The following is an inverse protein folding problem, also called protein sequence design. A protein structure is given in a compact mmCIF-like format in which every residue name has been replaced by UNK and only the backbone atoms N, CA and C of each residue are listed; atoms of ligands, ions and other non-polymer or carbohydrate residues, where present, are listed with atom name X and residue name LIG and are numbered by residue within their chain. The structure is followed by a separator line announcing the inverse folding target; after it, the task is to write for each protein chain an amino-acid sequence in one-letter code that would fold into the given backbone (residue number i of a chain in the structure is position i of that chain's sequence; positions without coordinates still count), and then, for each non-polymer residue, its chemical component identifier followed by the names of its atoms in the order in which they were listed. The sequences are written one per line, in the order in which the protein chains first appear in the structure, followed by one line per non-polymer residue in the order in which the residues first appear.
data_IF_252875614454
#
_entry.id   IF_252875614454
#
_cell.length_a   1.000
_cell.length_b   1.000
_cell.length_c   1.000
_cell.angle_alpha   90.00
_cell.angle_beta   90.00
_cell.angle_gamma   90.00
#
_symmetry.space_group_name_H-M   'P 1'
#
loop_
_entity.id
_entity.type
_entity.pdbx_description
1 polymer ?
#
# COMPACT_ATOMS: atom_id res chain seq x y z
N UNK A 1 0.35 -28.39 -18.56
CA UNK A 1 -0.71 -28.38 -17.18
C UNK A 1 -1.13 -27.13 -16.84
N UNK A 2 -1.98 -27.26 -16.16
CA UNK A 2 -2.02 -25.43 -15.92
C UNK A 2 -0.63 -24.81 -15.18
N UNK A 3 -0.14 -23.72 -15.44
CA UNK A 3 0.83 -23.02 -15.23
C UNK A 3 1.08 -22.96 -13.37
N UNK A 4 2.27 -23.55 -12.75
CA UNK A 4 2.48 -23.09 -11.52
C UNK A 4 2.80 -21.51 -11.20
N UNK A 5 2.74 -21.08 -10.11
CA UNK A 5 3.26 -19.85 -9.39
C UNK A 5 4.57 -19.81 -9.85
N UNK A 6 5.59 -20.55 -9.62
CA UNK A 6 7.48 -20.32 -9.50
C UNK A 6 7.12 -20.40 -10.90
N UNK A 7 6.92 -21.02 -11.74
CA UNK A 7 7.21 -20.73 -13.63
C UNK A 7 6.69 -19.28 -14.07
N UNK A 8 5.61 -18.73 -13.69
CA UNK A 8 4.97 -17.77 -13.96
C UNK A 8 5.95 -16.69 -13.49
N UNK A 9 5.95 -16.72 -11.99
CA UNK A 9 7.03 -15.51 -11.44
C UNK A 9 8.80 -15.48 -12.44
N UNK A 10 9.29 -16.90 -12.80
CA UNK A 10 10.54 -17.04 -13.48
C UNK A 10 10.39 -16.40 -14.85
N UNK A 11 9.22 -16.40 -15.01
CA UNK A 11 8.75 -16.09 -16.76
C UNK A 11 8.71 -14.60 -16.88
N UNK A 12 8.35 -14.17 -16.14
CA UNK A 12 8.05 -12.28 -15.49
C UNK A 12 9.26 -11.63 -15.39
N UNK A 13 10.41 -12.61 -14.17
CA UNK A 13 11.57 -12.40 -14.38
C UNK A 13 12.82 -12.80 -15.77
N UNK A 14 11.95 -13.01 -16.93
CA UNK A 14 13.15 -13.48 -17.65
C UNK A 14 14.02 -14.75 -17.61
N UNK A 15 14.27 -15.52 -16.28
CA UNK A 15 15.13 -16.28 -15.90
C UNK A 15 14.70 -17.79 -16.58
N UNK A 16 13.63 -18.10 -16.65
CA UNK A 16 12.66 -19.12 -17.10
C UNK A 16 12.06 -18.72 -18.70
N UNK A 17 12.26 -18.56 -19.55
CA UNK A 17 11.70 -17.94 -20.90
C UNK A 17 11.60 -19.47 -22.06
N UNK A 18 11.31 -20.63 -21.07
CA UNK A 18 11.09 -21.66 -21.62
C UNK A 18 9.89 -21.41 -22.98
N UNK A 19 10.07 -22.04 -24.75
CA UNK A 19 9.19 -21.59 -25.36
C UNK A 19 8.08 -22.28 -25.32
N UNK A 20 8.08 -23.58 -24.24
CA UNK A 20 6.65 -24.65 -24.30
C UNK A 20 5.94 -23.63 -22.92
N UNK A 21 6.34 -23.41 -22.01
CA UNK A 21 5.56 -21.88 -20.76
C UNK A 21 4.93 -21.26 -21.41
N UNK A 22 5.32 -20.26 -22.71
CA UNK A 22 4.70 -19.44 -22.99
C UNK A 22 3.28 -19.49 -23.89
N UNK A 23 3.55 -21.48 -24.45
CA UNK A 23 2.68 -21.98 -25.29
C UNK A 23 1.49 -22.39 -24.27
N UNK A 24 1.94 -22.68 -23.01
CA UNK A 24 0.65 -23.00 -22.01
C UNK A 24 -0.07 -21.71 -21.93
N UNK A 25 0.52 -20.45 -21.34
CA UNK A 25 -0.13 -19.13 -21.27
C UNK A 25 -0.85 -18.54 -22.13
N UNK A 26 -0.24 -18.91 -23.08
CA UNK A 26 -0.98 -18.53 -24.61
C UNK A 26 -2.30 -19.29 -24.69
N UNK A 27 -2.30 -20.15 -24.44
CA UNK A 27 -3.39 -21.26 -24.64
C UNK A 27 -4.65 -21.28 -23.37
N UNK A 28 -3.83 -20.35 -22.07
CA UNK A 28 -4.92 -20.66 -21.00
C UNK A 28 -6.00 -19.38 -21.71
N UNK A 29 -7.51 -19.69 -21.17
CA UNK A 29 -8.37 -19.05 -22.10
C UNK A 29 -8.38 -17.30 -20.65
N UNK A 30 -7.92 -17.61 -19.78
CA UNK A 30 -7.74 -16.49 -18.44
C UNK A 30 -6.12 -15.54 -19.10
N UNK A 31 -5.36 -16.08 -19.93
CA UNK A 31 -3.74 -15.51 -19.45
C UNK A 31 -4.01 -14.76 -19.34
N UNK A 32 -4.53 -13.38 -20.12
CA UNK A 32 -4.65 -11.80 -19.55
C UNK A 32 -3.84 -11.39 -18.33
N UNK A 33 -5.13 -12.12 -17.24
CA UNK A 33 -5.58 -12.12 -16.13
C UNK A 33 -4.11 -13.21 -14.81
N UNK A 34 -3.87 -14.14 -15.87
CA UNK A 34 -3.09 -14.87 -15.18
C UNK A 34 -1.71 -14.20 -14.87
N UNK A 35 -1.76 -13.52 -16.20
CA UNK A 35 -0.25 -12.75 -16.44
C UNK A 35 -0.63 -11.61 -15.26
N UNK A 36 -1.45 -11.06 -15.12
CA UNK A 36 -1.49 -9.93 -14.75
C UNK A 36 -1.16 -10.31 -13.17
N UNK A 37 -1.52 -10.66 -12.76
CA UNK A 37 -1.45 -11.47 -11.38
C UNK A 37 -0.26 -12.02 -11.07
N UNK A 38 0.06 -12.69 -12.15
CA UNK A 38 1.93 -13.23 -11.85
C UNK A 38 2.83 -11.87 -11.46
N UNK A 39 2.57 -10.69 -12.85
CA UNK A 39 3.47 -9.27 -12.75
C UNK A 39 3.06 -8.38 -11.31
N UNK A 40 1.74 -8.40 -10.79
CA UNK A 40 1.92 -8.10 -9.68
C UNK A 40 2.31 -8.28 -8.35
N UNK A 41 2.22 -10.11 -8.15
CA UNK A 41 2.67 -10.80 -7.15
C UNK A 41 4.15 -10.52 -7.06
N UNK A 42 4.56 -10.34 -8.14
CA UNK A 42 6.15 -9.85 -8.36
C UNK A 42 6.75 -8.62 -7.79
N UNK A 43 5.69 -7.99 -8.64
CA UNK A 43 6.11 -6.45 -8.11
C UNK A 43 6.13 -6.52 -6.42
N UNK A 44 5.45 -6.67 -6.07
CA UNK A 44 4.72 -6.79 -4.55
C UNK A 44 6.01 -7.49 -3.79
N UNK A 45 6.03 -8.15 -4.46
CA UNK A 45 7.28 -9.48 -3.49
C UNK A 45 8.66 -8.44 -3.72
N UNK A 46 9.56 -8.04 -4.77
CA UNK A 46 10.21 -7.05 -5.07
C UNK A 46 10.29 -5.62 -3.84
N UNK A 47 9.06 -5.62 -3.94
CA UNK A 47 8.51 -4.24 -2.94
C UNK A 47 9.16 -4.70 -1.70
N UNK A 48 8.40 -5.85 -1.10
CA UNK A 48 8.61 -6.21 0.71
C UNK A 48 10.35 -6.85 0.49
N UNK A 49 10.85 -7.44 -0.90
CA UNK A 49 12.40 -7.60 -0.86
C UNK A 49 13.14 -6.00 -0.41
N UNK A 50 12.85 -4.94 -0.81
CA UNK A 50 13.23 -3.53 -0.79
C UNK A 50 13.42 -3.07 0.57
N UNK A 51 11.88 -3.33 0.91
CA UNK A 51 11.28 -2.79 2.30
C UNK A 51 12.42 -3.65 3.12
N UNK A 52 12.19 -4.88 3.25
CA UNK A 52 12.60 -5.82 4.13
C UNK A 52 14.70 -5.66 4.26
N UNK A 53 15.78 -5.01 3.02
CA UNK A 53 16.63 -4.85 3.02
C UNK A 53 16.65 -3.55 3.94
N UNK A 54 16.21 -2.37 3.37
CA UNK A 54 16.20 -1.35 3.97
C UNK A 54 15.67 -0.96 5.42
N UNK A 55 14.88 -1.26 5.57
CA UNK A 55 14.19 -1.28 7.08
C UNK A 55 14.09 -2.51 7.64
N UNK A 56 14.85 -3.72 7.88
CA UNK A 56 14.51 -4.84 8.52
C UNK A 56 13.65 -4.75 10.19
N UNK A 57 14.12 -4.20 10.58
CA UNK A 57 13.62 -3.33 12.20
C UNK A 57 11.74 -3.63 11.95
N UNK A 58 11.73 -3.38 10.98
CA UNK A 58 9.88 -2.98 10.42
C UNK A 58 9.35 -4.20 10.23
N UNK A 59 10.48 -5.31 9.39
CA UNK A 59 9.41 -6.70 9.05
C UNK A 59 8.70 -7.00 10.24
N UNK A 60 9.15 -7.34 11.40
CA UNK A 60 8.30 -8.29 12.57
C UNK A 60 7.32 -7.63 12.30
N UNK A 61 7.45 -6.22 13.03
CA UNK A 61 5.88 -5.46 12.75
C UNK A 61 5.06 -5.81 11.61
N UNK A 62 5.32 -5.70 10.30
CA UNK A 62 5.01 -6.15 9.44
C UNK A 62 3.82 -7.72 9.44
N UNK A 63 4.77 -8.34 9.74
CA UNK A 63 4.47 -10.36 10.06
C UNK A 63 3.53 -10.03 11.18
N UNK A 64 3.54 -9.15 12.10
CA UNK A 64 2.41 -8.99 13.33
C UNK A 64 1.29 -9.02 12.90
N UNK A 65 1.41 -7.62 12.45
CA UNK A 65 -0.06 -6.62 11.43
C UNK A 65 -0.87 -7.81 10.83
N UNK A 66 -0.10 -8.95 10.06
CA UNK A 66 -0.88 -9.70 9.05
C UNK A 66 -2.16 -11.05 9.86
N UNK A 67 -1.63 -11.02 11.36
CA UNK A 67 -2.88 -11.76 12.18
C UNK A 67 -3.90 -10.73 12.31
N UNK A 68 -4.02 -9.16 12.71
CA UNK A 68 -4.72 -8.54 12.57
C UNK A 68 -5.86 -7.69 11.54
N UNK A 69 -5.30 -8.21 10.42
CA UNK A 69 -6.11 -7.64 9.47
C UNK A 69 -7.61 -7.98 8.86
N UNK A 70 -8.51 -7.70 9.43
CA UNK A 70 -9.88 -8.20 9.23
C UNK A 70 -10.69 -7.10 8.41
N UNK A 71 -11.59 -7.56 7.61
CA UNK A 71 -12.79 -6.75 6.86
C UNK A 71 -13.81 -7.16 7.13
N UNK A 72 -14.73 -5.96 7.67
CA UNK A 72 -16.42 -6.31 7.64
C UNK A 72 -17.08 -5.81 6.28
N UNK A 73 -18.14 -6.12 5.47
CA UNK A 73 -18.46 -6.03 4.70
C UNK A 73 -18.86 -4.35 4.63
N UNK A 74 -19.18 -3.56 5.71
CA UNK A 74 -19.65 -2.15 5.56
C UNK A 74 -18.24 -1.39 6.08
N UNK A 75 -17.25 -2.01 5.70
CA UNK A 75 -15.59 -0.66 5.84
C UNK A 75 -15.92 0.31 5.13
N UNK A 76 -15.89 1.58 5.56
CA UNK A 76 -15.86 2.75 5.07
C UNK A 76 -14.73 2.75 3.89
N UNK A 77 -14.63 3.47 2.72
CA UNK A 77 -14.09 3.83 1.63
C UNK A 77 -12.52 4.78 2.28
N UNK A 78 -11.75 4.46 2.72
CA UNK A 78 -10.46 5.71 2.98
C UNK A 78 -9.50 5.54 2.03
N UNK A 79 -9.66 7.19 1.43
CA UNK A 79 -8.22 6.77 0.88
C UNK A 79 -7.81 8.24 0.99
N UNK A 80 -6.00 7.90 0.68
CA UNK A 80 -5.11 8.55 0.95
C UNK A 80 -5.02 9.44 -0.82
N UNK A 81 -4.96 10.98 -0.21
CA UNK A 81 -4.58 11.91 -1.72
C UNK A 81 -3.65 12.98 -1.08
N UNK A 82 -2.65 13.21 -2.09
CA UNK A 82 -2.10 13.79 -2.14
C UNK A 82 -2.34 15.77 -2.18
N UNK A 83 -2.60 16.29 -1.17
CA UNK A 83 -3.08 17.80 -0.96
C UNK A 83 -2.72 18.72 -2.26
N UNK A 84 -1.47 18.65 -3.12
CA UNK A 84 -1.21 19.42 -4.15
C UNK A 84 -2.35 19.13 -5.31
N UNK A 85 -3.27 18.52 -5.30
CA UNK A 85 -4.85 17.79 -5.90
C UNK A 85 -5.57 18.62 -5.75
N UNK A 86 -5.74 19.63 -4.24
CA UNK A 86 -6.68 20.67 -4.40
C UNK A 86 -6.97 22.01 -4.91
N UNK A 87 -5.47 21.99 -5.42
CA UNK A 87 -5.37 23.21 -6.04
C UNK A 87 -5.24 22.85 -7.42
N UNK A 88 -4.72 21.58 -7.95
CA UNK A 88 -4.05 21.68 -9.20
C UNK A 88 -5.24 21.04 -10.52
N UNK A 89 -6.67 21.09 -9.79
CA UNK A 89 -7.68 20.60 -10.87
C UNK A 89 -8.45 21.77 -11.51
N UNK A 90 -7.91 23.52 -10.96
CA UNK A 90 -8.27 24.73 -11.27
C UNK A 90 -7.50 25.05 -12.05
N UNK A 91 -5.76 24.80 -11.98
CA UNK A 91 -4.69 25.06 -12.33
C UNK A 91 -4.06 24.40 -13.35
N UNK A 92 -4.76 23.49 -13.64
CA UNK A 92 -4.45 22.66 -15.04
C UNK A 92 -4.87 22.85 -16.51
N UNK A 93 -5.24 24.41 -16.47
CA UNK A 93 -5.63 25.48 -17.20
C UNK A 93 -4.58 26.40 -18.19
N UNK A 94 -3.46 26.44 -17.26
CA UNK A 94 -2.70 27.60 -17.87
C UNK A 94 -0.78 27.10 -16.99
N UNK A 95 -0.70 26.17 -17.19
CA UNK A 95 1.33 25.83 -17.40
C UNK A 95 1.58 24.62 -17.95
N UNK A 96 2.24 25.03 -19.10
CA UNK A 96 2.27 23.97 -19.95
C UNK A 96 3.86 23.74 -19.60
N UNK A 97 4.23 23.59 -18.57
CA UNK A 97 5.58 23.59 -17.86
C UNK A 97 5.88 22.64 -16.43
N UNK A 98 5.45 22.74 -15.98
CA UNK A 98 5.32 21.43 -14.93
C UNK A 98 5.14 20.30 -14.95
N UNK A 99 6.21 19.58 -14.42
CA UNK A 99 6.57 17.99 -14.15
C UNK A 99 5.04 17.87 -13.65
N UNK A 100 4.42 17.12 -14.32
CA UNK A 100 3.27 16.21 -13.87
C UNK A 100 3.45 15.08 -12.73
N UNK A 101 3.68 15.70 -11.72
CA UNK A 101 3.56 14.97 -10.61
C UNK A 101 2.27 13.99 -10.34
N UNK A 102 2.62 12.96 -10.69
CA UNK A 102 1.27 11.69 -10.52
C UNK A 102 0.72 12.03 -9.30
N UNK A 103 -0.97 11.82 -9.07
CA UNK A 103 -1.55 12.30 -8.27
C UNK A 103 -1.45 11.10 -7.70
N UNK A 104 -1.37 11.07 -6.37
CA UNK A 104 -1.37 9.95 -4.96
C UNK A 104 -2.84 9.59 -4.79
N UNK A 105 -3.47 8.89 -5.14
CA UNK A 105 -4.69 8.09 -4.63
C UNK A 105 -4.30 7.06 -4.56
N UNK A 106 -4.57 6.47 -3.50
CA UNK A 106 -4.05 5.30 -2.59
C UNK A 106 -5.93 4.77 -2.18
N UNK A 107 -6.37 3.75 -2.31
CA UNK A 107 -7.43 3.32 -1.73
C UNK A 107 -7.00 2.39 -0.50
N UNK A 108 -7.03 2.47 0.33
CA UNK A 108 -7.03 1.56 1.44
C UNK A 108 -7.77 0.15 1.17
N UNK A 109 -7.05 -0.51 1.44
CA UNK A 109 -7.59 -2.42 1.34
C UNK A 109 -7.48 -2.32 2.60
N UNK A 110 -8.79 -2.87 3.35
CA UNK A 110 -9.61 -3.68 4.74
C UNK A 110 -9.27 -4.94 4.58
N UNK A 111 -8.47 -5.33 5.43
CA UNK A 111 -8.23 -6.95 5.13
C UNK A 111 -6.65 -7.03 4.58
N UNK A 112 -6.15 -6.43 4.21
CA UNK A 112 -4.80 -6.70 3.95
C UNK A 112 -3.92 -5.80 4.36
N UNK A 113 -2.46 -5.67 3.85
CA UNK A 113 -1.43 -4.99 3.74
C UNK A 113 -0.78 -4.19 2.52
N UNK A 114 -1.15 -3.16 2.40
CA UNK A 114 -0.37 -2.72 1.41
C UNK A 114 1.09 -2.39 1.83
N UNK A 115 2.21 -2.07 0.56
CA UNK A 115 3.32 -1.53 0.21
C UNK A 115 3.40 -0.49 -0.90
N UNK A 116 3.64 0.48 -0.28
CA UNK A 116 2.84 2.08 -1.24
C UNK A 116 4.47 2.78 -1.43
N UNK A 117 5.11 2.65 -2.93
CA UNK A 117 6.20 3.92 -2.69
C UNK A 117 5.70 5.12 -2.98
N UNK A 118 6.23 6.02 -2.33
CA UNK A 118 6.29 8.01 -2.35
C UNK A 118 6.85 8.26 -2.57
N UNK A 119 7.01 9.37 -4.11
CA UNK A 119 8.15 9.79 -4.45
C UNK A 119 8.09 11.39 -3.45
N UNK A 120 9.46 11.33 -2.99
CA UNK A 120 9.93 12.81 -2.59
C UNK A 120 8.79 13.35 -1.77
N UNK A 121 8.72 14.53 -1.15
CA UNK A 121 8.19 14.71 -0.08
C UNK A 121 6.54 15.10 -0.39
N UNK A 122 5.50 15.00 0.48
CA UNK A 122 3.93 15.26 0.11
C UNK A 122 3.32 15.26 1.42
N UNK A 123 2.23 16.15 1.44
CA UNK A 123 1.30 16.01 1.99
C UNK A 123 0.31 15.48 1.67
N UNK A 124 -0.21 14.28 2.54
CA UNK A 124 -1.05 13.08 2.36
C UNK A 124 -2.47 13.76 3.43
N UNK A 125 -3.69 13.80 2.78
CA UNK A 125 -4.63 13.98 3.19
C UNK A 125 -5.50 12.49 3.43
N UNK A 126 -6.40 12.14 4.37
CA UNK A 126 -7.27 11.16 4.10
C UNK A 126 -8.52 11.44 4.32
N UNK A 127 -9.16 11.02 3.17
CA UNK A 127 -10.67 10.78 2.47
C UNK A 127 -11.76 9.92 2.85
N UNK A 128 -12.12 10.01 4.16
CA UNK A 128 -13.01 8.96 4.47
C UNK A 128 -14.39 9.43 4.97
N UNK A 129 -15.36 8.61 4.60
CA UNK A 129 -16.61 8.27 4.79
C UNK A 129 -17.29 8.15 5.89
N UNK A 130 -16.19 8.17 7.23
CA UNK A 130 -16.45 8.11 8.18
C UNK A 130 -15.37 8.14 8.81
N UNK A 131 -15.35 8.80 10.28
CA UNK A 131 -13.92 8.70 10.91
C UNK A 131 -13.53 7.64 11.19
N UNK A 132 -11.94 7.01 10.97
CA UNK A 132 -11.42 6.53 11.52
C UNK A 132 -10.03 6.74 12.40
N UNK A 133 -9.89 5.76 13.11
CA UNK A 133 -8.07 6.23 13.47
C UNK A 133 -7.62 5.67 13.07
N UNK A 134 -6.15 6.05 13.21
CA UNK A 134 -5.08 5.52 12.62
C UNK A 134 -4.00 6.00 13.46
N UNK A 135 -3.25 4.37 13.12
CA UNK A 135 -2.17 4.75 14.11
C UNK A 135 -0.82 4.42 13.63
N UNK A 136 0.04 5.49 13.29
CA UNK A 136 1.62 5.67 12.87
C UNK A 136 2.70 4.80 13.61
N UNK A 137 3.78 4.49 12.92
CA UNK A 137 4.89 4.18 13.54
C UNK A 137 5.84 4.65 12.25
N UNK A 138 6.69 5.14 12.53
CA UNK A 138 7.85 5.44 12.12
C UNK A 138 9.52 5.85 12.96
N UNK A 139 10.37 5.59 12.51
CA UNK A 139 11.51 5.54 13.27
C UNK A 139 11.08 4.78 14.64
N UNK A 140 11.61 5.83 16.11
CA UNK A 140 11.48 6.15 16.99
C UNK A 140 10.23 6.66 17.28
N UNK A 141 9.20 7.11 16.66
CA UNK A 141 8.28 7.47 16.82
C UNK A 141 6.81 6.98 16.99
N UNK A 142 5.76 6.86 17.29
CA UNK A 142 4.53 6.35 17.46
C UNK A 142 3.49 6.87 18.07
N UNK A 143 2.41 6.90 17.55
CA UNK A 143 1.34 7.67 18.06
C UNK A 143 -0.42 6.90 17.07
N UNK A 144 -1.21 8.52 17.47
CA UNK A 144 -2.70 7.78 17.20
C UNK A 144 -2.82 9.60 16.21
N UNK A 145 -3.39 9.03 15.42
CA UNK A 145 -3.72 10.36 14.30
C UNK A 145 -5.51 10.35 14.07
N UNK A 146 -6.47 10.99 13.56
CA UNK A 146 -7.48 10.71 13.33
C UNK A 146 -7.41 10.84 11.69
N UNK A 147 -8.94 10.39 10.97
CA UNK A 147 -8.88 11.11 9.43
C UNK A 147 -8.92 12.32 9.15
N UNK A 148 -9.16 13.45 10.34
CA UNK A 148 -8.59 14.52 10.03
C UNK A 148 -7.66 15.40 10.07
N UNK A 149 -6.56 14.26 10.37
CA UNK A 149 -5.73 14.77 10.28
C UNK A 149 -5.14 14.92 9.08
N UNK A 150 -3.44 15.58 9.04
CA UNK A 150 -2.41 15.08 7.69
C UNK A 150 -1.43 14.35 7.95
N UNK A 151 -0.75 14.14 7.21
CA UNK A 151 0.78 13.67 7.06
C UNK A 151 1.35 13.83 6.26
N UNK A 152 2.41 14.84 6.69
CA UNK A 152 3.38 14.95 5.98
C UNK A 152 4.68 13.80 5.32
N UNK A 153 4.75 13.48 4.76
CA UNK A 153 5.58 12.42 4.47
C UNK A 153 6.70 13.34 3.80
N UNK A 154 7.97 13.01 4.54
CA UNK A 154 9.23 12.97 3.88
C UNK A 154 10.38 12.04 3.75
N UNK A 155 10.73 11.86 2.66
CA UNK A 155 11.81 10.72 2.66
C UNK A 155 12.80 10.28 3.72
N UNK A 156 12.96 11.51 4.10
CA UNK A 156 14.18 11.22 4.83
C UNK A 156 13.77 10.86 6.18
N UNK A 157 12.70 10.50 6.43
CA UNK A 157 11.74 9.79 7.75
C UNK A 157 11.93 8.05 7.52
N UNK A 158 12.26 7.71 6.47
CA UNK A 158 12.07 6.48 6.05
C UNK A 158 11.11 5.49 6.21
N UNK A 159 10.72 4.29 5.92
CA UNK A 159 9.47 3.57 5.60
C UNK A 159 8.46 3.96 7.12
N UNK A 160 7.43 4.50 6.52
CA UNK A 160 5.91 5.00 7.76
C UNK A 160 4.79 3.55 7.54
N UNK A 161 4.47 3.05 8.52
CA UNK A 161 3.50 2.32 8.81
C UNK A 161 2.52 3.16 8.94
N UNK A 162 1.19 2.86 8.44
CA UNK A 162 0.06 3.40 9.09
C UNK A 162 -1.20 2.29 9.17
N UNK A 163 -1.58 2.08 10.48
CA UNK A 163 -2.53 1.13 10.45
C UNK A 163 -4.36 1.87 10.85
N UNK A 164 -4.85 1.79 10.02
CA UNK A 164 -6.22 2.37 9.76
C UNK A 164 -7.00 0.96 10.26
N UNK A 165 -7.92 1.94 11.41
CA UNK A 165 -8.43 0.96 12.59
C UNK A 165 -9.92 1.41 12.52
N UNK A 166 -11.28 0.57 11.78
CA UNK A 166 -12.74 1.12 11.66
C UNK A 166 -13.11 0.06 13.10
N UNK A 167 -14.06 1.13 14.46
CA UNK A 167 -14.59 0.88 15.15
C UNK A 167 -14.85 1.52 16.18
N UNK A 168 -15.55 0.91 17.42
CA UNK A 168 -15.68 1.62 18.34
C UNK A 168 -14.10 1.23 19.52
N UNK A 169 -12.90 1.95 19.21
CA UNK A 169 -11.86 2.25 19.49
C UNK A 169 -11.52 3.15 20.64
N UNK A 170 -11.63 2.55 22.09
CA UNK A 170 -10.40 3.41 22.88
C UNK A 170 -9.11 3.99 23.35
N UNK A 171 -8.56 4.83 22.80
CA UNK A 171 -7.00 5.47 22.33
C UNK A 171 -6.25 5.13 23.58
N UNK A 172 -5.59 3.77 24.03
CA UNK A 172 -5.13 3.58 25.18
C UNK A 172 -3.83 2.29 24.89
N UNK A 173 -4.33 1.08 23.89
CA UNK A 173 -3.67 0.07 23.96
C UNK A 173 -4.13 -0.17 22.29
N UNK A 174 -2.58 -0.75 21.18
CA UNK A 174 -2.79 -0.79 20.29
C UNK A 174 -3.43 -2.37 20.03
N UNK A 175 -3.49 -3.09 20.63
CA UNK A 175 -3.40 -4.67 20.69
C UNK A 175 -4.71 -4.86 21.14
N UNK A 176 -5.40 -3.91 22.23
CA UNK A 176 -6.81 -4.05 22.47
C UNK A 176 -7.56 -3.39 20.72
N UNK A 177 -7.25 -2.00 20.81
CA UNK A 177 -7.93 -1.39 19.36
C UNK A 177 -7.88 -2.77 18.33
N UNK A 178 -6.43 -3.54 17.95
CA UNK A 178 -7.44 -4.14 16.51
C UNK A 178 -7.99 -5.46 17.03
N UNK A 179 -8.03 -5.78 18.51
CA UNK A 179 -8.56 -7.47 18.64
C UNK A 179 -10.34 -6.39 18.62
N UNK A 180 -10.73 -5.75 18.69
CA UNK A 180 -11.81 -4.68 18.77
C UNK A 180 -12.33 -4.24 17.98
N UNK A 181 -11.76 -4.47 16.99
CA UNK A 181 -11.99 -3.10 15.99
C UNK A 181 -13.01 -4.35 14.86
N UNK A 182 -13.35 -3.60 14.08
CA UNK A 182 -14.62 -4.15 12.93
C UNK A 182 -13.75 -4.31 11.70
N UNK A 183 -13.04 -3.41 10.95
CA UNK A 183 -11.92 -3.58 10.30
C UNK A 183 -10.50 -2.59 10.42
N UNK A 184 -9.69 -3.63 9.78
CA UNK A 184 -8.18 -3.43 9.84
C UNK A 184 -7.68 -3.03 8.47
N UNK A 185 -6.66 -2.11 8.56
CA UNK A 185 -6.18 -1.91 7.19
C UNK A 185 -4.66 -1.83 7.41
N UNK A 186 -3.65 -2.34 6.84
CA UNK A 186 -2.40 -1.68 6.95
C UNK A 186 -1.52 -1.37 5.88
N UNK A 187 -1.06 0.06 5.76
CA UNK A 187 0.29 0.29 4.57
C UNK A 187 1.17 0.73 5.03
N UNK A 188 2.13 0.95 4.68
CA UNK A 188 3.24 0.71 4.54
C UNK A 188 4.02 2.13 3.54
N UNK A 189 3.82 3.34 3.77
CA UNK A 189 4.68 4.03 3.12
C UNK A 189 6.11 4.16 2.69
N UNK A 190 6.54 3.87 1.50
CA UNK A 190 8.15 3.38 1.08
C UNK A 190 8.74 4.89 0.55
N UNK A 191 10.08 5.70 0.74
CA UNK A 191 10.39 6.53 0.08
C UNK A 191 11.00 5.81 -1.10
N UNK A 192 10.56 6.14 -2.20
CA UNK A 192 11.43 5.84 -3.84
C UNK A 192 12.55 6.43 -3.51
N UNK A 193 13.39 6.22 -3.27
CA UNK A 193 15.00 6.64 -3.89
C UNK A 193 15.38 6.55 -5.42
N UNK A 194 14.97 7.64 -5.96
CA UNK A 194 15.68 7.85 -7.25
C UNK A 194 17.01 7.47 -7.32
#
# INVERSE_FOLDING_TARGET
MPLDKLSLDEMVQGRNSNTDDWKELVRDPERERVWSDAVKRRDNLDRFCYFAAKWPQYVSYYQQAKRFVKQTINSPIVSLMSEEILLGDLALSLNDKDEVKEPLLITVEWGNQQLIEIQGEQTVSFNTESQVQIHYRYEDLEGWITSDDKWEFSPDEGAVMLTFIHGDVINDDLTESLNKAKSVGYIVLLPLLK
#
